data_IF_852578875764
#
_entry.id   IF_852578875764
#
_cell.length_a   1.000
_cell.length_b   1.000
_cell.length_c   1.000
_cell.angle_alpha   90.00
_cell.angle_beta   90.00
_cell.angle_gamma   90.00
#
_symmetry.space_group_name_H-M   'P 1'
#
loop_
_entity.id
_entity.type
_entity.pdbx_description
1 polymer ?
#
# COMPACT_ATOMS: atom_id res chain seq x y z
N UNK A 1 3.33 -2.54 -6.32
CA UNK A 1 3.96 -1.14 -7.32
C UNK A 1 3.07 -1.55 -8.44
N UNK A 2 3.56 -2.15 -9.29
CA UNK A 2 3.21 -2.77 -10.69
C UNK A 2 1.75 -2.91 -11.34
N UNK A 3 1.35 -3.78 -10.44
CA UNK A 3 -0.60 -3.58 -10.72
C UNK A 3 -1.72 -2.39 -10.12
N UNK A 4 -0.66 -1.82 -9.61
CA UNK A 4 -1.60 -0.21 -9.17
C UNK A 4 -1.56 0.55 -10.82
N UNK A 5 0.07 0.78 -11.01
CA UNK A 5 0.56 1.80 -12.44
C UNK A 5 -0.59 0.90 -13.06
N UNK A 6 -0.05 -0.48 -13.49
CA UNK A 6 -0.82 -1.05 -14.49
C UNK A 6 -2.42 -0.94 -15.01
N UNK A 7 -3.11 -0.73 -13.97
CA UNK A 7 -4.46 -1.03 -13.89
C UNK A 7 -4.67 0.78 -14.07
N UNK A 8 -4.33 1.54 -13.37
CA UNK A 8 -4.40 3.13 -13.29
C UNK A 8 -4.21 3.17 -14.61
N UNK A 9 -3.23 2.97 -15.38
CA UNK A 9 -2.56 3.08 -16.94
C UNK A 9 -3.76 3.06 -17.76
N UNK A 10 -4.48 1.32 -17.48
CA UNK A 10 -5.41 0.56 -18.53
C UNK A 10 -6.62 1.43 -18.20
N UNK A 11 -7.24 2.05 -17.26
CA UNK A 11 -8.36 2.77 -16.73
C UNK A 11 -8.58 4.24 -17.39
N UNK A 12 -7.08 4.96 -17.04
CA UNK A 12 -6.86 6.13 -17.91
C UNK A 12 -6.72 6.04 -19.76
N UNK A 13 -6.58 5.02 -19.95
CA UNK A 13 -7.19 4.50 -21.86
C UNK A 13 -8.11 4.19 -22.11
N UNK A 14 -9.40 3.38 -20.93
CA UNK A 14 -10.98 3.35 -21.29
C UNK A 14 -11.15 4.63 -21.47
N UNK A 15 -11.21 5.71 -20.14
CA UNK A 15 -11.48 6.68 -19.79
C UNK A 15 -11.30 7.84 -20.84
N UNK A 16 -10.01 7.89 -22.32
CA UNK A 16 -9.89 8.40 -23.40
C UNK A 16 -10.61 8.13 -24.62
N UNK A 17 -10.97 6.65 -24.33
CA UNK A 17 -11.20 6.07 -26.02
C UNK A 17 -10.40 5.57 -26.82
N UNK A 18 -9.06 5.69 -26.15
CA UNK A 18 -8.05 5.18 -27.00
C UNK A 18 -7.41 3.50 -27.28
N UNK A 19 -7.75 2.85 -28.23
CA UNK A 19 -7.14 1.71 -28.50
C UNK A 19 -5.81 1.56 -27.90
N UNK A 20 -5.11 0.33 -27.49
CA UNK A 20 -3.81 -0.13 -27.38
C UNK A 20 -2.61 -0.04 -28.20
N UNK A 21 -3.11 -0.14 -29.69
CA UNK A 21 -2.49 0.26 -30.83
C UNK A 21 -2.67 1.66 -31.00
N UNK A 22 -3.18 2.31 -30.81
CA UNK A 22 -2.89 4.19 -31.06
C UNK A 22 -2.11 4.17 -29.60
N UNK A 23 -2.68 4.01 -28.38
CA UNK A 23 -1.24 4.64 -27.15
C UNK A 23 0.03 3.96 -27.69
N UNK A 24 -0.08 2.61 -28.58
CA UNK A 24 1.29 1.81 -28.31
C UNK A 24 2.05 3.10 -29.75
N UNK A 25 1.32 3.41 -31.06
CA UNK A 25 1.64 4.29 -32.13
C UNK A 25 2.04 5.35 -31.46
N UNK A 26 1.30 6.03 -30.51
CA UNK A 26 1.56 7.67 -30.23
C UNK A 26 2.73 7.56 -29.06
N UNK A 27 3.33 6.33 -28.30
CA UNK A 27 4.16 6.43 -27.45
C UNK A 27 5.45 5.59 -28.38
N UNK A 28 5.24 5.19 -29.77
CA UNK A 28 6.63 4.99 -29.70
C UNK A 28 6.82 3.37 -28.88
N UNK A 29 6.18 2.59 -29.35
CA UNK A 29 5.97 1.63 -28.42
C UNK A 29 5.78 0.52 -29.09
N UNK A 30 6.31 -0.90 -28.75
CA UNK A 30 5.11 -2.24 -29.53
C UNK A 30 4.01 -2.17 -28.68
N UNK A 31 2.55 -2.97 -29.13
CA UNK A 31 1.58 -3.39 -29.14
C UNK A 31 1.66 -4.53 -28.04
N UNK A 32 2.80 -5.55 -27.94
CA UNK A 32 2.69 -6.05 -27.35
C UNK A 32 3.13 -5.23 -25.71
N UNK A 33 3.91 -4.50 -25.85
CA UNK A 33 4.58 -3.62 -24.74
C UNK A 33 3.50 -3.05 -24.26
N UNK A 34 2.68 -2.66 -24.58
CA UNK A 34 1.46 -1.99 -24.01
C UNK A 34 0.35 -2.59 -23.24
N UNK A 35 0.24 -3.83 -24.06
CA UNK A 35 -0.75 -5.25 -23.76
C UNK A 35 0.03 -5.88 -21.87
N UNK A 36 1.28 -5.62 -22.06
CA UNK A 36 2.10 -6.50 -20.98
C UNK A 36 2.63 -5.67 -19.91
N UNK A 37 2.40 -4.28 -20.01
CA UNK A 37 2.43 -3.18 -18.73
C UNK A 37 0.71 -3.26 -18.74
N UNK A 38 -0.31 -3.47 -18.94
CA UNK A 38 -1.68 -3.10 -18.32
C UNK A 38 -1.97 -4.59 -17.79
N UNK A 39 -1.35 -5.47 -18.21
CA UNK A 39 -1.55 -6.96 -17.68
C UNK A 39 -0.70 -6.99 -16.62
N UNK A 40 0.14 -6.05 -15.95
CA UNK A 40 0.81 -6.52 -14.70
C UNK A 40 2.43 -7.54 -14.89
N UNK A 41 2.27 -7.44 -16.41
CA UNK A 41 3.50 -8.74 -16.76
C UNK A 41 5.09 -7.93 -16.89
N UNK A 42 4.65 -6.62 -17.12
CA UNK A 42 5.98 -5.54 -17.16
C UNK A 42 6.44 -4.13 -16.35
N UNK A 43 6.73 -4.17 -15.62
CA UNK A 43 7.20 -2.73 -15.34
C UNK A 43 7.82 -2.02 -16.38
N UNK A 44 6.90 -1.20 -16.74
CA UNK A 44 7.67 0.10 -17.35
C UNK A 44 8.88 1.08 -16.68
N UNK A 45 9.77 1.28 -17.70
CA UNK A 45 10.75 2.61 -17.06
C UNK A 45 9.99 4.12 -16.58
N UNK A 46 10.67 4.59 -16.55
CA UNK A 46 10.42 6.15 -15.46
C UNK A 46 9.82 6.54 -17.36
N UNK A 47 10.90 6.59 -17.95
CA UNK A 47 10.90 7.54 -19.53
C UNK A 47 9.75 6.73 -19.92
N UNK A 48 9.30 5.06 -20.37
CA UNK A 48 8.50 4.54 -21.14
C UNK A 48 6.95 4.76 -20.57
N UNK A 49 6.98 5.26 -18.90
CA UNK A 49 5.89 5.65 -18.47
C UNK A 49 5.44 7.13 -19.07
N UNK A 50 6.47 8.15 -19.06
CA UNK A 50 6.36 9.42 -19.45
C UNK A 50 5.62 9.64 -20.77
N UNK A 51 6.41 8.09 -21.46
CA UNK A 51 5.73 8.65 -22.69
C UNK A 51 4.36 7.66 -23.22
N UNK A 52 3.77 7.38 -22.42
CA UNK A 52 2.98 5.97 -22.21
C UNK A 52 1.47 7.29 -22.16
N UNK A 53 2.17 7.89 -20.72
CA UNK A 53 1.38 9.03 -20.44
C UNK A 53 0.89 9.94 -20.80
N UNK A 54 2.24 10.76 -21.47
CA UNK A 54 1.86 11.92 -22.96
C UNK A 54 0.88 11.41 -24.24
N UNK A 55 1.02 10.01 -24.35
CA UNK A 55 0.17 9.37 -25.23
C UNK A 55 -1.12 9.54 -24.97
N UNK A 56 -1.43 9.62 -23.54
CA UNK A 56 -3.12 9.58 -23.10
C UNK A 56 -3.37 11.08 -22.80
N UNK A 57 -2.50 12.34 -23.33
CA UNK A 57 -2.31 13.45 -22.42
C UNK A 57 -3.01 13.78 -20.91
N UNK A 58 -1.66 12.79 -20.36
CA UNK A 58 -1.60 13.01 -19.04
C UNK A 58 -0.19 13.21 -18.82
N UNK A 59 0.02 13.86 -17.62
CA UNK A 59 1.33 14.25 -16.45
C UNK A 59 1.44 13.41 -15.91
N UNK A 60 3.09 12.66 -15.57
CA UNK A 60 3.84 11.89 -14.84
C UNK A 60 4.40 13.26 -13.84
N UNK A 61 3.93 13.09 -12.49
CA UNK A 61 4.67 13.78 -11.44
C UNK A 61 5.47 12.99 -10.50
N UNK A 62 6.97 12.65 -10.16
CA UNK A 62 7.79 12.44 -9.34
C UNK A 62 8.21 13.04 -8.57
N UNK A 63 7.39 12.89 -6.85
CA UNK A 63 7.74 13.48 -6.06
C UNK A 63 8.88 12.81 -5.57
N UNK A 64 10.24 13.62 -5.06
CA UNK A 64 11.32 13.03 -4.13
C UNK A 64 11.40 14.21 -3.20
N UNK A 65 11.12 13.25 -1.67
CA UNK A 65 11.73 14.24 -0.74
C UNK A 65 12.69 13.29 0.50
N UNK A 66 13.26 14.20 1.23
CA UNK A 66 13.92 13.53 2.14
C UNK A 66 13.45 12.73 3.08
N UNK A 67 14.39 11.65 3.04
CA UNK A 67 13.76 9.91 3.38
C UNK A 67 13.99 10.40 5.06
N UNK A 68 14.03 11.58 5.56
CA UNK A 68 13.74 11.61 7.35
C UNK A 68 12.83 11.94 7.55
N UNK A 69 12.09 12.13 6.22
CA UNK A 69 10.22 12.31 6.67
C UNK A 69 9.21 10.74 7.02
N UNK A 70 9.96 10.13 6.77
CA UNK A 70 9.14 8.78 6.55
C UNK A 70 8.50 8.70 8.02
N UNK A 71 7.15 8.76 8.38
CA UNK A 71 6.47 8.37 9.98
C UNK A 71 5.81 7.52 9.30
N UNK A 72 5.00 6.85 10.61
CA UNK A 72 3.49 6.56 10.72
C UNK A 72 2.45 7.45 10.97
N UNK A 73 3.10 8.48 11.32
CA UNK A 73 2.11 9.59 11.73
C UNK A 73 1.75 10.22 10.46
N UNK A 74 2.64 10.14 9.55
CA UNK A 74 1.75 10.31 8.11
C UNK A 74 0.93 9.89 7.43
N UNK A 75 0.82 8.56 7.68
CA UNK A 75 -0.17 7.25 7.50
C UNK A 75 -1.43 7.74 8.28
N UNK A 76 -1.93 8.85 8.60
CA UNK A 76 -3.64 9.02 8.99
C UNK A 76 -4.51 9.02 7.70
N UNK A 77 -3.39 9.18 6.41
CA UNK A 77 -4.78 9.37 5.31
C UNK A 77 -4.09 8.05 4.23
N UNK A 78 -4.07 7.49 5.04
CA UNK A 78 -3.64 5.97 3.94
C UNK A 78 -5.16 5.31 4.11
N UNK A 79 -5.89 6.32 3.06
CA UNK A 79 -7.68 5.26 2.48
C UNK A 79 -7.47 6.42 1.39
N UNK A 80 -8.64 5.64 0.86
CA UNK A 80 -9.22 6.16 -0.53
C UNK A 80 -10.82 6.63 -0.21
N UNK A 81 -11.28 7.69 -0.71
CA UNK A 81 -12.85 7.07 -0.50
C UNK A 81 -13.64 6.78 -2.31
N UNK A 82 -13.94 5.41 -2.00
CA UNK A 82 -14.49 4.93 -3.04
C UNK A 82 -15.65 5.38 -3.58
N UNK A 83 -16.54 4.96 -4.34
CA UNK A 83 -17.99 4.97 -4.84
C UNK A 83 -18.87 3.98 -3.40
N UNK A 84 -18.20 2.93 -2.88
CA UNK A 84 -18.58 2.27 -2.30
C UNK A 84 -18.14 2.27 -0.86
N UNK A 85 -17.60 3.00 -0.50
CA UNK A 85 -16.98 3.68 0.85
C UNK A 85 -15.54 3.82 1.28
N UNK A 86 -15.11 3.64 2.20
CA UNK A 86 -14.03 3.92 2.38
C UNK A 86 -13.18 3.18 2.85
N UNK A 87 -11.83 2.58 2.02
CA UNK A 87 -10.98 1.29 1.48
C UNK A 87 -9.71 1.83 1.98
N UNK A 88 -8.84 0.96 2.74
CA UNK A 88 -7.46 1.42 3.32
C UNK A 88 -6.41 1.37 1.72
N UNK A 89 -5.55 2.43 1.90
CA UNK A 89 -4.45 2.12 0.77
C UNK A 89 -2.90 1.77 1.36
N UNK A 90 -3.57 0.14 0.88
CA UNK A 90 -2.62 -0.74 1.55
C UNK A 90 -0.60 -0.90 1.14
N UNK A 91 -1.41 -0.62 -0.09
CA UNK A 91 0.36 0.40 -0.85
C UNK A 91 1.14 1.52 -0.42
N UNK A 92 0.14 2.47 0.17
CA UNK A 92 0.72 3.67 1.56
C UNK A 92 1.86 2.97 2.42
N UNK A 93 0.89 2.05 3.22
CA UNK A 93 1.12 1.26 4.15
C UNK A 93 2.69 0.18 4.05
N UNK A 94 2.63 -0.59 3.17
CA UNK A 94 3.32 -1.27 2.47
C UNK A 94 4.60 -0.65 2.15
N UNK A 95 4.58 0.24 1.22
CA UNK A 95 5.86 1.23 1.11
C UNK A 95 6.58 1.71 2.25
N UNK A 96 5.78 2.40 3.48
CA UNK A 96 6.29 2.41 5.13
C UNK A 96 6.91 1.46 5.16
N UNK A 97 6.36 0.17 5.43
CA UNK A 97 6.87 -1.03 6.11
C UNK A 97 8.32 -1.53 5.65
N UNK A 98 8.27 -1.65 4.20
CA UNK A 98 9.58 -2.18 3.58
C UNK A 98 10.66 -1.44 3.99
N UNK A 99 10.34 0.58 3.75
CA UNK A 99 10.90 1.19 4.11
C UNK A 99 11.89 1.23 5.67
N UNK A 100 10.84 0.90 6.29
CA UNK A 100 11.46 0.93 7.63
C UNK A 100 11.77 -0.57 8.33
N UNK A 101 11.30 -1.11 8.13
CA UNK A 101 12.08 -2.73 8.09
C UNK A 101 13.26 -2.91 7.50
N UNK A 102 13.64 -1.99 6.39
CA UNK A 102 14.85 -2.49 5.37
C UNK A 102 16.25 -1.62 6.51
N UNK A 103 15.86 -0.85 7.60
CA UNK A 103 16.68 0.50 7.92
C UNK A 103 16.76 0.30 9.81
N UNK A 104 17.39 -0.54 9.89
CA UNK A 104 17.01 -0.90 11.71
C UNK A 104 17.04 0.42 12.72
N UNK A 105 18.17 1.19 12.23
CA UNK A 105 18.56 2.24 12.64
C UNK A 105 17.57 3.41 12.97
N UNK A 106 16.17 3.63 12.49
CA UNK A 106 15.67 4.73 12.10
C UNK A 106 13.91 4.12 12.24
N UNK A 107 13.82 2.67 13.28
CA UNK A 107 12.54 2.22 13.29
C UNK A 107 11.70 2.91 14.16
N UNK A 108 13.01 3.11 15.47
CA UNK A 108 12.62 4.00 16.95
C UNK A 108 11.89 5.37 16.85
N UNK A 109 12.75 6.22 15.84
CA UNK A 109 12.13 7.48 15.33
C UNK A 109 10.49 7.21 14.14
N UNK A 110 11.11 6.40 13.34
CA UNK A 110 9.70 5.94 12.30
C UNK A 110 8.27 5.33 12.79
N UNK A 111 7.91 5.06 14.22
CA UNK A 111 7.14 5.09 15.22
C UNK A 111 6.99 5.65 16.09
N UNK A 112 7.69 6.63 16.40
CA UNK A 112 7.30 7.50 17.86
C UNK A 112 6.25 8.23 18.04
N UNK A 113 5.86 8.83 16.85
CA UNK A 113 4.61 9.89 17.05
C UNK A 113 3.43 8.92 16.63
N UNK A 114 2.58 9.56 17.37
CA UNK A 114 0.87 8.92 16.92
C UNK A 114 0.12 9.86 15.87
N UNK A 115 -0.04 8.64 14.68
CA UNK A 115 -0.89 9.23 13.72
C UNK A 115 -1.90 10.16 14.37
N UNK A 116 -2.37 11.23 13.74
CA UNK A 116 -3.91 11.87 13.61
C UNK A 116 -4.74 10.96 13.64
N UNK A 117 -5.88 11.13 14.61
CA UNK A 117 -7.29 10.26 14.29
C UNK A 117 -7.94 10.31 13.00
N UNK A 118 -7.76 9.33 11.74
CA UNK A 118 -8.22 9.26 10.57
C UNK A 118 -9.44 9.35 10.40
N UNK A 119 -10.31 9.37 11.55
CA UNK A 119 -11.90 9.04 11.29
C UNK A 119 -12.48 7.80 10.90
N UNK A 120 -11.78 6.88 10.97
CA UNK A 120 -11.50 5.42 9.86
C UNK A 120 -11.35 4.27 11.32
N UNK A 121 -11.77 3.59 12.20
CA UNK A 121 -11.42 2.96 12.98
C UNK A 121 -10.45 2.15 12.93
N UNK A 122 -10.71 1.48 11.68
CA UNK A 122 -10.15 0.39 10.85
C UNK A 122 -8.52 0.78 10.39
N UNK A 123 -8.37 2.39 10.01
CA UNK A 123 -6.90 2.37 9.71
C UNK A 123 -6.53 2.44 10.71
N UNK A 124 -7.13 3.56 12.19
CA UNK A 124 -6.15 4.00 13.30
C UNK A 124 -5.70 2.63 14.26
N UNK A 125 -6.45 1.06 14.02
CA UNK A 125 -6.08 0.08 14.42
C UNK A 125 -5.19 -0.58 13.61
N UNK A 126 -5.09 -0.30 12.60
CA UNK A 126 -4.21 -1.43 11.74
C UNK A 126 -2.84 -0.59 11.94
N UNK A 127 -2.49 0.44 11.85
CA UNK A 127 -1.91 1.73 11.79
C UNK A 127 -0.71 0.88 13.50
N UNK A 128 -1.82 1.35 14.61
CA UNK A 128 -1.44 0.65 16.08
C UNK A 128 -0.81 -0.82 16.33
N UNK A 129 -1.88 -1.59 15.10
CA UNK A 129 -0.98 -3.25 15.29
C UNK A 129 0.08 -3.38 14.69
N UNK A 130 0.54 -2.02 13.28
CA UNK A 130 1.98 -2.20 12.49
C UNK A 130 2.64 -1.43 13.55
N UNK A 131 2.50 -0.30 14.17
CA UNK A 131 3.88 -0.07 14.73
C UNK A 131 4.08 -0.93 16.00
N UNK A 132 3.24 -1.69 17.02
CA UNK A 132 3.52 -2.91 17.82
C UNK A 132 4.06 -4.29 17.54
N UNK A 133 3.98 -3.89 16.00
CA UNK A 133 4.49 -5.55 15.47
C UNK A 133 5.50 -5.11 15.05
N UNK A 134 5.90 -3.78 14.18
CA UNK A 134 7.71 -3.10 13.94
C UNK A 134 8.49 -3.48 14.86
N UNK A 135 7.59 -2.93 16.15
CA UNK A 135 9.00 -2.51 17.46
C UNK A 135 8.89 -3.88 18.15
N UNK A 136 8.03 -5.12 18.10
CA UNK A 136 8.38 -6.59 18.48
C UNK A 136 9.81 -7.22 17.42
N UNK A 137 8.98 -7.08 16.33
CA UNK A 137 10.47 -7.41 15.43
C UNK A 137 11.75 -7.04 15.63
N UNK A 138 11.50 -5.60 15.49
CA UNK A 138 12.83 -5.05 16.27
C UNK A 138 13.45 -4.93 17.64
N UNK A 139 12.67 -5.74 18.65
CA UNK A 139 13.17 -6.13 19.89
C UNK A 139 13.23 -4.68 20.52
N UNK A 140 12.30 -3.79 20.25
CA UNK A 140 12.66 -2.48 20.94
C UNK A 140 11.20 -2.04 21.46
N UNK A 141 11.02 -1.20 22.57
CA UNK A 141 9.67 -1.08 23.07
C UNK A 141 8.51 -0.70 22.25
N UNK A 142 7.72 -0.59 22.22
CA UNK A 142 6.09 -0.98 21.70
C UNK A 142 5.86 1.01 21.83
N UNK A 143 5.84 1.60 21.26
CA UNK A 143 5.73 3.14 21.42
C UNK A 143 3.73 3.50 22.60
N UNK A 144 4.24 4.09 23.16
CA UNK A 144 2.89 4.12 24.42
C UNK A 144 1.53 4.49 23.85
N UNK A 145 1.66 5.11 22.35
CA UNK A 145 0.64 5.86 21.83
C UNK A 145 -0.64 4.73 21.47
N UNK A 146 0.17 3.70 20.98
CA UNK A 146 -0.28 2.34 20.80
C UNK A 146 -1.69 2.12 21.80
N UNK A 147 -1.03 2.46 23.16
CA UNK A 147 -2.34 1.37 24.05
C UNK A 147 -3.45 2.41 24.05
N UNK A 148 -3.83 3.56 23.64
CA UNK A 148 -4.22 4.41 23.58
C UNK A 148 -5.44 4.48 22.33
N UNK A 149 -5.19 3.32 21.38
CA UNK A 149 -5.89 3.15 20.26
C UNK A 149 -6.82 1.83 20.60
N UNK A 150 -8.33 1.73 20.84
CA UNK A 150 -9.11 0.77 21.22
C UNK A 150 -8.92 -0.44 20.05
N UNK A 151 -9.72 -1.75 20.66
CA UNK A 151 -9.39 -2.51 19.62
C UNK A 151 -10.93 -2.31 18.52
N UNK A 152 -10.83 -2.79 17.65
CA UNK A 152 -12.31 -2.78 16.72
C UNK A 152 -13.37 -3.09 17.56
N UNK A 153 -14.87 -2.70 17.34
CA UNK A 153 -15.44 -3.34 17.71
C UNK A 153 -16.17 -4.68 17.18
N UNK A 154 -16.19 -4.51 15.71
CA UNK A 154 -16.24 -5.43 15.20
C UNK A 154 -15.34 -6.85 14.23
N UNK A 155 -15.27 -7.29 14.07
CA UNK A 155 -13.58 -8.68 13.38
C UNK A 155 -13.69 -7.64 12.11
N UNK A 156 -12.11 -6.97 11.44
CA UNK A 156 -12.15 -6.66 10.44
C UNK A 156 -10.75 -7.94 9.51
N UNK A 157 -11.98 -8.22 8.21
CA UNK A 157 -11.19 -9.32 7.53
C UNK A 157 -11.30 -9.09 6.33
N UNK A 158 -10.22 -9.18 5.56
CA UNK A 158 -10.16 -8.75 3.96
C UNK A 158 -11.37 -9.56 2.89
N UNK A 159 -12.07 -9.17 2.28
CA UNK A 159 -12.95 -9.17 1.49
C UNK A 159 -12.50 -10.71 0.70
N UNK A 160 -12.87 -12.27 0.47
CA UNK A 160 -12.49 -13.29 -0.23
C UNK A 160 -13.71 -14.06 0.18
N UNK A 161 -12.93 -15.00 -0.25
CA UNK A 161 -13.88 -16.54 -0.32
C UNK A 161 -13.64 -16.92 1.11
N UNK A 162 -14.46 -17.92 1.95
CA UNK A 162 -14.61 -18.43 3.23
C UNK A 162 -13.08 -18.61 3.75
N UNK A 163 -11.93 -19.67 2.81
CA UNK A 163 -10.95 -20.18 2.83
C UNK A 163 -10.13 -18.99 2.96
N UNK A 164 -10.00 -17.96 2.22
CA UNK A 164 -9.07 -17.02 2.01
C UNK A 164 -8.93 -16.32 3.52
N UNK A 165 -10.26 -16.23 3.88
CA UNK A 165 -10.51 -15.49 5.61
C UNK A 165 -9.81 -16.42 6.57
N UNK A 166 -10.16 -17.79 6.31
CA UNK A 166 -9.65 -18.76 7.48
C UNK A 166 -8.33 -18.39 6.96
N UNK A 167 -7.40 -18.55 6.08
CA UNK A 167 -5.90 -18.17 5.38
C UNK A 167 -5.62 -17.07 6.54
N UNK A 168 -6.29 -15.77 6.48
CA UNK A 168 -5.54 -14.52 6.67
C UNK A 168 -5.59 -14.87 8.36
N UNK A 169 -6.85 -15.14 8.65
CA UNK A 169 -7.16 -15.34 10.33
C UNK A 169 -6.13 -16.23 10.92
N UNK A 170 -5.55 -17.10 10.30
CA UNK A 170 -4.52 -17.93 10.61
C UNK A 170 -3.12 -17.71 10.89
N UNK A 171 -2.78 -16.93 9.69
CA UNK A 171 -1.72 -16.48 9.14
C UNK A 171 -1.37 -14.63 10.14
N UNK A 172 -2.25 -13.89 10.77
CA UNK A 172 -2.46 -12.88 10.96
C UNK A 172 -1.88 -12.44 12.33
N UNK A 173 -0.71 -11.86 12.63
CA UNK A 173 0.17 -11.44 13.73
C UNK A 173 -0.65 -11.41 14.74
N UNK A 174 0.05 -11.79 16.15
CA UNK A 174 -0.72 -11.42 17.75
C UNK A 174 -1.51 -10.09 17.52
N UNK A 175 -0.87 -8.93 17.57
CA UNK A 175 -0.52 -7.51 17.66
C UNK A 175 -1.59 -7.10 16.87
N UNK A 176 -2.32 -8.04 15.88
CA UNK A 176 -3.52 -7.65 14.26
C UNK A 176 -4.32 -8.47 15.40
N UNK A 177 -4.45 -9.33 15.67
CA UNK A 177 -5.26 -10.46 16.47
C UNK A 177 -5.94 -9.40 17.98
N UNK A 178 -5.02 -9.21 18.28
CA UNK A 178 -5.53 -8.54 19.71
C UNK A 178 -6.15 -7.15 19.34
N UNK A 179 -6.39 -6.48 17.80
CA UNK A 179 -7.32 -5.56 17.91
C UNK A 179 -8.78 -5.78 16.74
N UNK A 180 -8.75 -7.27 16.88
CA UNK A 180 -9.97 -7.99 16.15
C UNK A 180 -9.59 -8.20 14.56
N UNK A 181 -8.28 -7.40 14.16
CA UNK A 181 -7.69 -7.65 12.22
C UNK A 181 -7.33 -9.03 11.61
N UNK A 182 -7.96 -9.28 11.42
CA UNK A 182 -7.25 -10.74 10.37
C UNK A 182 -6.91 -10.68 8.87
N UNK A 183 -5.91 -9.69 9.32
CA UNK A 183 -5.15 -9.08 7.60
C UNK A 183 -3.36 -10.59 8.31
N UNK A 184 -3.11 -10.89 7.01
CA UNK A 184 -1.80 -11.52 6.85
C UNK A 184 -0.82 -10.84 6.97
N UNK A 185 0.54 -10.88 7.35
CA UNK A 185 1.55 -10.20 7.46
C UNK A 185 2.16 -10.04 6.32
N UNK A 186 2.09 -10.89 5.18
CA UNK A 186 1.92 -10.90 3.54
C UNK A 186 1.43 -9.99 3.16
N UNK A 187 0.31 -8.95 3.83
CA UNK A 187 0.17 -7.87 3.08
C UNK A 187 0.95 -6.94 2.93
N UNK A 188 1.99 -6.71 4.08
CA UNK A 188 2.40 -5.57 4.54
C UNK A 188 4.14 -6.05 4.63
N UNK A 189 4.69 -7.15 4.80
CA UNK A 189 6.18 -7.49 5.14
C UNK A 189 5.95 -8.56 3.15
N UNK A 190 7.56 -8.66 3.07
CA UNK A 190 7.78 -9.46 1.92
C UNK A 190 8.17 -10.65 2.56
N UNK A 191 8.00 -11.53 1.65
CA UNK A 191 8.83 -12.95 2.46
C UNK A 191 10.07 -12.73 2.39
N UNK A 192 10.80 -13.43 3.33
CA UNK A 192 12.63 -13.44 3.67
C UNK A 192 13.26 -14.55 2.45
N UNK A 193 12.90 -14.92 2.31
CA UNK A 193 13.16 -16.11 1.46
C UNK A 193 13.20 -15.65 -0.46
N UNK A 194 14.07 -14.77 -0.44
CA UNK A 194 14.57 -14.27 -1.74
C UNK A 194 16.45 -14.76 -2.07
#
# INVERSE_FOLDING_TARGET
MIRSVARDFAEARLKTGLSRKEVARRAGVSLTTVSRIESGEMDPTITMLQRLCSALDLRVELSTGPLSEISIAKLSNAFTQEKWGIEIDYLKIRIFVDYVTGRPTIIGDAIAEPPRRSGFDRLDCLLAALAEKIADDAGIDRPKWCGNVPALVCKFSPPGTPMMIKRAAASAPSQFKKRKIYLSSLEFWRPTDW
#
